data_IF_605091177716
#
_entry.id   IF_605091177716
#
_cell.length_a   1.000
_cell.length_b   1.000
_cell.length_c   1.000
_cell.angle_alpha   90.00
_cell.angle_beta   90.00
_cell.angle_gamma   90.00
#
_symmetry.space_group_name_H-M   'P 1'
#
loop_
_entity.id
_entity.type
_entity.pdbx_description
1 polymer ?
#
# COMPACT_ATOMS: atom_id res chain seq x y z
N UNK A 1 -30.72 -3.32 25.37
CA UNK A 1 -29.85 -2.35 24.04
C UNK A 1 -28.39 -3.63 24.06
N UNK A 2 -29.05 -4.20 22.87
CA UNK A 2 -27.73 -4.95 21.74
C UNK A 2 -26.54 -3.80 21.47
N UNK A 3 -25.01 -3.74 22.59
CA UNK A 3 -24.36 -2.91 22.27
C UNK A 3 -23.70 -3.28 20.65
N UNK A 4 -23.90 -2.64 19.47
CA UNK A 4 -23.43 -3.17 18.56
C UNK A 4 -21.68 -3.48 18.73
N UNK A 5 -21.07 -5.04 18.75
CA UNK A 5 -19.78 -5.31 18.41
C UNK A 5 -19.05 -4.59 17.71
N UNK A 6 -18.07 -3.69 17.36
CA UNK A 6 -17.43 -3.29 16.73
C UNK A 6 -15.98 -4.26 16.52
N UNK A 7 -16.00 -4.60 15.43
CA UNK A 7 -15.16 -5.61 14.77
C UNK A 7 -14.68 -5.58 13.39
N UNK A 8 -12.88 -5.11 13.89
CA UNK A 8 -12.05 -4.86 12.99
C UNK A 8 -11.06 -6.14 12.28
N UNK A 9 -10.97 -5.96 10.89
CA UNK A 9 -9.71 -6.97 10.41
C UNK A 9 -8.86 -5.98 9.89
N UNK A 10 -7.57 -6.60 10.39
CA UNK A 10 -6.59 -5.62 9.89
C UNK A 10 -5.48 -6.78 9.30
N UNK A 11 -4.87 -6.69 8.48
CA UNK A 11 -3.91 -7.54 8.09
C UNK A 11 -2.46 -6.91 7.87
N UNK A 12 -1.43 -7.35 8.24
CA UNK A 12 -0.37 -6.31 8.70
C UNK A 12 1.28 -7.54 7.68
N UNK A 13 1.83 -6.84 6.93
CA UNK A 13 3.14 -7.82 6.26
C UNK A 13 3.86 -8.38 7.20
N UNK A 14 4.26 -9.88 6.85
CA UNK A 14 4.81 -10.40 8.04
C UNK A 14 6.37 -10.60 7.68
N UNK A 15 7.38 -10.48 8.44
CA UNK A 15 8.73 -10.45 8.40
C UNK A 15 9.03 -12.05 8.40
N UNK A 16 8.41 -12.96 8.85
CA UNK A 16 8.44 -14.29 8.77
C UNK A 16 7.30 -14.59 7.60
N UNK A 17 8.30 -15.05 6.10
CA UNK A 17 7.14 -15.40 5.05
C UNK A 17 7.56 -17.24 5.24
N UNK A 18 6.26 -17.83 4.82
CA UNK A 18 6.02 -19.11 4.55
C UNK A 18 6.94 -19.70 2.98
N UNK A 19 7.84 -20.29 3.24
CA UNK A 19 8.74 -20.85 2.02
C UNK A 19 7.86 -21.51 1.16
N UNK A 20 8.22 -21.39 -0.07
CA UNK A 20 7.49 -22.52 -1.35
C UNK A 20 6.10 -21.77 -1.56
N UNK A 21 5.87 -21.06 -0.94
CA UNK A 21 4.66 -20.18 -1.30
C UNK A 21 4.58 -18.74 -2.67
N UNK A 22 3.87 -18.70 -3.14
CA UNK A 22 3.89 -17.84 -4.31
C UNK A 22 4.16 -16.54 -3.85
N UNK A 23 4.82 -15.69 -3.77
CA UNK A 23 4.76 -14.36 -3.45
C UNK A 23 5.50 -14.21 -2.39
N UNK A 24 6.38 -15.45 -1.72
CA UNK A 24 7.19 -15.61 -0.75
C UNK A 24 8.42 -14.19 -0.84
N UNK A 25 9.20 -13.70 0.25
CA UNK A 25 9.98 -12.44 0.33
C UNK A 25 11.10 -12.92 1.24
N UNK A 26 12.33 -12.80 0.97
CA UNK A 26 13.42 -12.15 2.22
C UNK A 26 13.50 -10.81 2.53
N UNK A 27 13.42 -10.88 3.50
CA UNK A 27 13.78 -9.51 4.15
C UNK A 27 14.77 -9.42 4.91
N UNK A 28 16.09 -7.80 5.12
CA UNK A 28 16.91 -8.38 5.51
C UNK A 28 17.15 -7.43 6.55
N UNK A 29 16.10 -6.69 6.94
CA UNK A 29 15.45 -5.68 8.00
C UNK A 29 13.85 -6.14 8.14
N UNK A 30 13.15 -4.85 9.06
CA UNK A 30 12.28 -4.51 9.46
C UNK A 30 11.31 -3.29 8.76
N UNK A 31 12.24 -2.68 9.06
CA UNK A 31 12.03 -1.49 7.71
C UNK A 31 12.55 -1.73 6.58
N UNK A 32 11.94 -1.58 5.81
CA UNK A 32 12.37 -1.19 4.44
C UNK A 32 11.33 -0.19 3.45
N UNK A 33 12.47 0.35 1.97
CA UNK A 33 11.76 0.74 1.04
C UNK A 33 11.61 0.51 -0.07
N UNK A 34 9.97 -0.13 -0.50
CA UNK A 34 9.71 -0.73 -1.97
C UNK A 34 9.25 0.97 -2.49
N UNK A 35 10.09 0.43 -3.89
CA UNK A 35 9.81 1.93 -4.96
C UNK A 35 8.32 1.36 -5.59
N UNK A 36 7.95 2.57 -5.59
CA UNK A 36 6.55 3.12 -6.11
C UNK A 36 6.51 3.74 -6.83
N UNK A 37 5.69 3.74 -8.42
CA UNK A 37 6.22 4.65 -9.73
C UNK A 37 4.72 5.33 -9.14
N UNK A 38 4.77 6.72 -9.12
CA UNK A 38 3.91 7.90 -9.16
C UNK A 38 3.20 7.88 -10.33
N UNK A 39 1.93 7.75 -10.24
CA UNK A 39 0.97 7.95 -11.35
C UNK A 39 0.51 9.12 -11.68
N UNK A 40 1.36 9.88 -12.68
CA UNK A 40 0.77 11.49 -13.44
C UNK A 40 -0.75 11.49 -12.73
N UNK A 41 -1.64 10.41 -13.08
CA UNK A 41 -3.45 10.67 -13.25
C UNK A 41 -3.84 11.57 -12.40
N UNK A 42 -2.78 11.40 -11.38
CA UNK A 42 -3.00 11.89 -9.78
C UNK A 42 -2.07 13.58 -9.51
N UNK A 43 -1.93 14.00 -10.02
CA UNK A 43 -1.32 15.23 -9.84
C UNK A 43 -1.85 16.07 -10.05
N UNK A 44 -2.68 16.51 -8.44
CA UNK A 44 -3.58 17.54 -8.56
C UNK A 44 -3.01 19.21 -8.84
N UNK A 45 -3.84 19.59 -9.59
CA UNK A 45 -3.43 21.00 -10.26
C UNK A 45 -3.18 21.65 -8.82
N UNK A 46 -1.77 22.30 -8.70
CA UNK A 46 -1.39 22.96 -7.48
C UNK A 46 -0.69 22.49 -6.54
N UNK A 47 0.31 21.14 -6.34
CA UNK A 47 1.28 20.86 -5.73
C UNK A 47 2.28 20.71 -6.25
N UNK A 48 2.86 21.94 -6.66
CA UNK A 48 4.48 22.26 -6.92
C UNK A 48 5.46 21.35 -6.31
N UNK A 49 5.64 20.37 -6.78
CA UNK A 49 6.85 19.36 -5.79
C UNK A 49 8.46 20.00 -6.56
N UNK A 50 8.87 20.95 -5.58
CA UNK A 50 10.07 21.76 -6.08
C UNK A 50 11.43 20.22 -6.25
N UNK A 51 11.05 19.46 -7.02
CA UNK A 51 12.15 18.58 -7.91
C UNK A 51 11.96 18.83 -8.74
N UNK A 52 13.44 19.74 -9.18
CA UNK A 52 14.21 20.22 -9.97
C UNK A 52 14.46 18.95 -11.41
N UNK A 53 13.71 19.13 -12.24
CA UNK A 53 13.40 18.37 -13.45
C UNK A 53 13.76 19.10 -14.71
N UNK A 54 14.76 19.45 -15.10
CA UNK A 54 15.05 20.49 -16.63
C UNK A 54 13.73 20.69 -17.34
N UNK A 55 13.35 21.21 -17.78
CA UNK A 55 12.56 21.94 -19.11
C UNK A 55 12.42 21.34 -20.02
N UNK A 56 11.00 21.01 -20.84
CA UNK A 56 10.85 21.34 -22.24
C UNK A 56 9.91 21.51 -22.36
N UNK A 57 9.23 22.11 -23.26
CA UNK A 57 8.05 23.35 -24.13
C UNK A 57 6.90 22.55 -24.62
N UNK A 58 5.83 23.36 -24.01
CA UNK A 58 4.22 23.13 -24.90
C UNK A 58 5.20 22.94 -26.38
N UNK A 59 3.48 21.75 -26.66
CA UNK A 59 2.90 22.49 -27.73
C UNK A 59 1.32 22.16 -27.60
N UNK A 60 0.43 23.31 -28.03
CA UNK A 60 -0.50 23.74 -28.28
C UNK A 60 -1.55 22.57 -28.74
N UNK A 61 -3.13 23.11 -28.60
CA UNK A 61 -4.50 22.25 -28.77
C UNK A 61 -4.66 21.81 -30.44
N UNK A 62 -4.99 21.00 -30.48
CA UNK A 62 -6.24 20.83 -31.53
C UNK A 62 -7.47 19.34 -31.04
N UNK A 63 -8.31 19.89 -31.83
CA UNK A 63 -9.60 19.45 -31.50
C UNK A 63 -9.92 17.86 -32.07
N UNK A 64 -11.55 17.47 -31.06
CA UNK A 64 -12.06 16.36 -31.70
C UNK A 64 -12.36 15.68 -32.47
N UNK A 65 -12.12 14.13 -32.56
CA UNK A 65 -13.27 13.62 -33.45
C UNK A 65 -12.76 11.86 -32.75
N UNK A 66 -14.36 11.46 -32.52
CA UNK A 66 -14.42 9.90 -32.77
C UNK A 66 -13.95 9.24 -33.39
N UNK A 67 -13.41 7.87 -32.85
CA UNK A 67 -14.03 6.47 -33.70
C UNK A 67 -13.20 5.13 -32.82
N UNK A 68 -13.92 4.30 -32.20
CA UNK A 68 -13.94 3.01 -31.72
C UNK A 68 -12.79 2.36 -32.66
N UNK A 69 -12.17 1.75 -31.78
CA UNK A 69 -11.32 0.45 -32.18
C UNK A 69 -9.99 0.06 -31.12
N UNK A 70 -9.56 -0.89 -30.70
CA UNK A 70 -8.54 -1.49 -30.50
C UNK A 70 -8.19 -1.22 -28.83
N UNK A 71 -7.97 -1.85 -27.82
CA UNK A 71 -7.17 -1.40 -26.74
C UNK A 71 -5.93 -1.69 -26.67
N UNK A 72 -5.28 -0.86 -27.28
CA UNK A 72 -3.65 -0.82 -27.97
C UNK A 72 -3.01 -0.44 -26.68
N UNK A 73 -2.38 -1.44 -25.86
CA UNK A 73 -1.49 -0.93 -25.06
C UNK A 73 -0.56 0.21 -25.20
N UNK A 74 -0.99 1.29 -25.15
CA UNK A 74 0.13 2.52 -25.29
C UNK A 74 0.75 2.02 -24.17
N UNK A 75 2.46 1.99 -24.30
CA UNK A 75 3.50 1.96 -23.95
C UNK A 75 3.68 3.34 -22.89
N UNK A 76 3.08 3.02 -21.24
CA UNK A 76 2.84 4.03 -20.57
C UNK A 76 4.49 4.64 -20.19
N UNK A 77 4.40 5.97 -21.10
CA UNK A 77 5.65 7.05 -21.03
C UNK A 77 6.47 6.48 -20.04
N UNK A 78 7.70 6.58 -20.45
CA UNK A 78 8.77 6.20 -19.97
C UNK A 78 9.47 6.72 -18.88
N UNK A 79 9.01 8.10 -17.97
CA UNK A 79 9.26 8.42 -16.95
C UNK A 79 8.36 8.53 -15.98
N UNK A 80 7.83 7.68 -15.69
CA UNK A 80 7.06 7.88 -13.99
C UNK A 80 8.05 7.91 -12.96
N UNK A 81 7.64 9.41 -12.19
CA UNK A 81 8.11 9.72 -10.71
C UNK A 81 8.27 8.61 -10.13
N UNK A 82 9.92 7.89 -9.76
CA UNK A 82 10.28 6.88 -8.94
C UNK A 82 9.89 7.52 -7.20
N UNK A 83 9.10 7.48 -6.55
CA UNK A 83 8.97 7.20 -5.17
C UNK A 83 9.46 6.12 -4.49
N UNK A 84 9.97 6.00 -2.99
CA UNK A 84 9.83 4.88 -2.20
C UNK A 84 8.82 5.01 -1.15
N UNK A 85 8.00 4.10 -0.90
CA UNK A 85 7.04 3.58 0.01
C UNK A 85 8.02 3.17 1.27
N UNK A 86 7.49 3.21 2.43
CA UNK A 86 8.14 2.99 3.72
C UNK A 86 7.24 1.88 4.21
N UNK A 87 7.72 0.79 4.61
CA UNK A 87 7.13 -0.47 5.03
C UNK A 87 7.60 -0.74 6.46
N UNK A 88 7.04 -1.01 7.17
CA UNK A 88 7.52 -2.11 8.72
C UNK A 88 6.71 -3.34 8.54
N UNK A 89 7.42 -4.43 8.33
CA UNK A 89 7.07 -5.47 8.35
C UNK A 89 6.92 -6.24 9.79
N UNK A 90 6.41 -6.92 10.07
CA UNK A 90 6.06 -7.09 11.80
C UNK A 90 6.12 -8.44 11.67
N UNK A 91 7.52 -8.94 12.62
CA UNK A 91 7.17 -9.95 13.93
C UNK A 91 5.94 -10.42 14.44
N UNK A 92 5.91 -11.68 14.60
CA UNK A 92 4.45 -12.24 14.96
C UNK A 92 4.42 -11.78 16.63
N UNK A 93 5.52 -12.09 17.75
CA UNK A 93 5.36 -11.77 18.74
C UNK A 93 5.58 -9.82 19.11
N UNK A 94 6.24 -8.86 18.25
CA UNK A 94 6.22 -7.50 18.35
C UNK A 94 4.84 -6.98 17.97
N UNK A 95 3.84 -7.79 17.43
CA UNK A 95 2.73 -7.29 16.88
C UNK A 95 1.20 -7.57 17.48
N UNK A 96 1.86 -9.03 18.33
CA UNK A 96 0.90 -9.22 18.92
C UNK A 96 0.70 -8.60 20.52
N UNK A 97 1.83 -8.65 20.88
CA UNK A 97 2.38 -7.60 21.93
C UNK A 97 1.37 -6.17 21.88
N UNK A 98 1.65 -5.31 20.74
CA UNK A 98 1.53 -3.93 20.62
C UNK A 98 -0.15 -3.84 20.47
N UNK A 99 -0.45 -5.11 19.55
CA UNK A 99 -2.31 -5.09 19.81
C UNK A 99 -2.98 -5.33 20.99
N UNK A 100 -2.22 -5.91 21.99
CA UNK A 100 -2.44 -6.18 23.56
C UNK A 100 -2.15 -5.14 24.39
N UNK A 101 -1.24 -3.90 23.74
CA UNK A 101 -1.09 -2.80 24.68
C UNK A 101 -2.56 -1.66 24.28
N UNK A 102 -3.23 -1.91 23.58
CA UNK A 102 -4.36 -0.84 23.64
C UNK A 102 -5.49 -1.60 24.24
N UNK A 103 -5.49 -0.63 25.22
CA UNK A 103 -6.66 -0.79 26.42
C UNK A 103 -8.72 -0.73 25.63
N UNK A 104 -8.30 -0.28 24.86
CA UNK A 104 -10.06 -0.49 24.41
C UNK A 104 -10.57 -1.17 23.17
N UNK A 105 -8.95 -2.56 23.21
CA UNK A 105 -9.42 -3.33 22.15
C UNK A 105 -9.42 -4.69 22.69
N UNK A 106 -9.87 -5.61 22.34
CA UNK A 106 -9.39 -6.85 22.44
C UNK A 106 -9.04 -8.15 21.36
N UNK A 107 -7.81 -8.22 21.08
CA UNK A 107 -7.53 -9.30 20.18
C UNK A 107 -8.26 -11.02 20.55
N UNK A 108 -9.43 -11.27 19.36
CA UNK A 108 -10.33 -12.05 18.93
C UNK A 108 -9.62 -13.49 18.18
N UNK A 109 -8.83 -12.82 17.23
CA UNK A 109 -8.13 -14.31 16.60
C UNK A 109 -6.86 -13.24 16.51
N UNK A 110 -6.26 -14.25 16.04
CA UNK A 110 -4.28 -13.92 15.89
C UNK A 110 -4.50 -15.24 14.35
N UNK A 111 -3.75 -14.80 13.36
CA UNK A 111 -3.71 -15.98 12.54
C UNK A 111 -2.19 -15.49 11.13
N UNK A 112 -2.57 -16.55 10.43
CA UNK A 112 -1.47 -15.70 9.25
C UNK A 112 -1.69 -16.70 8.05
N UNK A 113 -2.35 -15.43 6.71
CA UNK A 113 -2.32 -16.02 5.66
C UNK A 113 -2.00 -14.86 4.59
N UNK A 114 -1.38 -16.01 3.37
CA UNK A 114 -0.41 -15.22 2.46
C UNK A 114 0.57 -14.33 2.84
N UNK A 115 1.43 -14.64 3.43
CA UNK A 115 2.41 -14.04 4.20
C UNK A 115 2.07 -12.24 4.51
N UNK A 116 0.59 -12.55 5.28
CA UNK A 116 0.81 -11.03 6.42
C UNK A 116 0.30 -12.03 7.69
N UNK A 117 0.54 -11.11 8.47
CA UNK A 117 -0.48 -11.05 9.73
C UNK A 117 -1.64 -11.03 9.82
N UNK A 118 -2.88 -11.28 10.10
CA UNK A 118 -4.19 -10.99 10.48
C UNK A 118 -4.63 -11.39 11.87
N UNK A 119 -5.01 -9.63 12.28
CA UNK A 119 -5.89 -9.80 13.43
C UNK A 119 -6.90 -9.54 13.75
N UNK A 120 -7.68 -9.99 14.16
CA UNK A 120 -9.25 -9.73 14.46
C UNK A 120 -9.57 -8.86 15.94
N UNK A 121 -9.68 -7.68 15.76
CA UNK A 121 -10.17 -6.91 17.16
C UNK A 121 -11.36 -6.92 17.42
N UNK A 122 -11.62 -6.43 18.62
CA UNK A 122 -13.28 -6.38 19.11
C UNK A 122 -12.80 -5.14 19.97
N UNK A 123 -13.40 -4.03 19.72
CA UNK A 123 -14.13 -2.80 20.91
C UNK A 123 -14.35 -3.43 22.17
N UNK A 124 -14.17 -2.78 23.09
CA UNK A 124 -14.62 -3.28 24.62
C UNK A 124 -15.69 -2.20 24.97
N UNK A 125 -15.47 -1.15 24.34
CA UNK A 125 -16.00 0.25 25.10
C UNK A 125 -16.93 0.95 23.88
#
# INVERSE_FOLDING_TARGET
MEQFKEIKYILYLAYEQQENVVGNRKFDSQDIFVPWYFQQQYKTEGYDDDAEGEGEEEPEKENEKEKEESHKFKPVKKDLVKLERYYHVFKKEELYELCNSIEEVKVEKFYFDCNNWGIILRKIF
#
